data_IF_506110507914
#
_entry.id   IF_506110507914
#
_cell.length_a   1.000
_cell.length_b   1.000
_cell.length_c   1.000
_cell.angle_alpha   90.00
_cell.angle_beta   90.00
_cell.angle_gamma   90.00
#
_symmetry.space_group_name_H-M   'P 1'
#
loop_
_entity.id
_entity.type
_entity.pdbx_description
1 polymer ?
#
# COMPACT_ATOMS: atom_id res chain seq x y z
N UNK A 1 31.06 -43.51 -87.88
CA UNK A 1 30.35 -42.10 -87.51
C UNK A 1 30.02 -42.61 -86.04
N UNK A 2 29.98 -41.85 -85.33
CA UNK A 2 30.87 -40.95 -84.59
C UNK A 2 31.26 -40.33 -83.67
N UNK A 3 32.30 -41.50 -82.71
CA UNK A 3 32.89 -40.98 -81.74
C UNK A 3 34.05 -39.82 -81.41
N UNK A 4 34.36 -39.23 -82.73
CA UNK A 4 35.27 -38.19 -83.29
C UNK A 4 34.15 -36.64 -83.15
N UNK A 5 32.76 -36.81 -83.11
CA UNK A 5 31.92 -35.82 -82.62
C UNK A 5 31.12 -35.82 -81.21
N UNK A 6 31.76 -36.50 -80.23
CA UNK A 6 31.77 -36.41 -78.88
C UNK A 6 32.67 -35.99 -78.31
N UNK A 7 34.14 -36.53 -79.02
CA UNK A 7 34.97 -35.95 -78.64
C UNK A 7 35.45 -34.22 -78.80
N UNK A 8 34.53 -33.83 -80.09
CA UNK A 8 34.90 -31.92 -80.06
C UNK A 8 33.85 -31.62 -79.44
N UNK A 9 32.71 -32.25 -79.25
CA UNK A 9 32.22 -31.53 -78.29
C UNK A 9 32.07 -31.50 -76.46
N UNK A 10 32.96 -32.04 -75.84
CA UNK A 10 33.73 -32.52 -75.16
C UNK A 10 35.33 -31.82 -74.82
N UNK A 11 35.94 -30.92 -75.74
CA UNK A 11 37.08 -30.41 -75.93
C UNK A 11 37.15 -29.13 -76.16
N UNK A 12 37.17 -28.83 -74.98
CA UNK A 12 37.84 -26.94 -74.66
C UNK A 12 37.07 -25.95 -73.77
N UNK A 13 35.46 -26.22 -74.09
CA UNK A 13 35.02 -24.87 -73.32
C UNK A 13 34.30 -25.49 -71.86
N UNK A 14 33.65 -27.10 -72.50
CA UNK A 14 32.65 -27.71 -71.12
C UNK A 14 33.40 -27.83 -69.72
N UNK A 15 34.75 -28.40 -70.17
CA UNK A 15 35.80 -29.22 -68.85
C UNK A 15 36.10 -27.34 -67.81
N UNK A 16 36.46 -26.41 -68.38
CA UNK A 16 36.63 -25.52 -67.65
C UNK A 16 35.42 -25.02 -66.85
N UNK A 17 34.35 -25.04 -67.39
CA UNK A 17 33.13 -24.56 -66.86
C UNK A 17 32.53 -25.68 -65.69
N UNK A 18 32.81 -27.15 -66.23
CA UNK A 18 32.22 -27.74 -65.12
C UNK A 18 33.40 -28.23 -64.01
N UNK A 19 34.41 -28.19 -64.00
CA UNK A 19 35.79 -27.56 -63.16
C UNK A 19 35.17 -26.28 -62.46
N UNK A 20 34.69 -25.33 -62.55
CA UNK A 20 34.86 -23.87 -61.76
C UNK A 20 33.29 -24.60 -61.08
N UNK A 21 32.23 -24.73 -61.45
CA UNK A 21 30.99 -25.62 -61.08
C UNK A 21 31.66 -26.37 -59.77
N UNK A 22 32.13 -27.49 -59.42
CA UNK A 22 32.27 -28.41 -58.99
C UNK A 22 33.38 -27.38 -57.96
N UNK A 23 34.16 -26.83 -58.32
CA UNK A 23 34.70 -25.93 -57.05
C UNK A 23 33.56 -24.98 -56.45
N UNK A 24 32.42 -24.58 -56.98
CA UNK A 24 31.62 -23.39 -56.35
C UNK A 24 30.77 -24.49 -55.42
N UNK A 25 29.98 -25.74 -56.08
CA UNK A 25 29.47 -26.57 -55.53
C UNK A 25 30.30 -27.03 -54.15
N UNK A 26 31.78 -27.39 -54.18
CA UNK A 26 32.66 -27.60 -53.06
C UNK A 26 32.41 -26.18 -51.63
N UNK A 27 32.69 -25.19 -51.99
CA UNK A 27 32.44 -24.32 -51.41
C UNK A 27 31.37 -24.09 -50.78
N UNK A 28 30.40 -24.08 -51.83
CA UNK A 28 28.70 -23.81 -51.37
C UNK A 28 28.57 -25.05 -49.75
N UNK A 29 28.80 -26.21 -50.15
CA UNK A 29 29.12 -27.41 -49.21
C UNK A 29 29.65 -27.55 -47.98
N UNK A 30 30.63 -26.54 -47.83
CA UNK A 30 31.52 -26.21 -46.39
C UNK A 30 30.64 -24.84 -46.30
N UNK A 31 30.14 -24.20 -46.29
CA UNK A 31 29.51 -23.09 -45.92
C UNK A 31 28.33 -23.65 -45.40
N UNK A 32 27.95 -24.38 -46.05
CA UNK A 32 26.60 -24.78 -45.33
C UNK A 32 26.64 -25.87 -44.29
N UNK A 33 28.11 -26.72 -43.99
CA UNK A 33 28.67 -27.03 -42.86
C UNK A 33 28.73 -26.40 -41.76
N UNK A 34 29.76 -25.23 -42.02
CA UNK A 34 30.10 -24.21 -41.30
C UNK A 34 28.87 -23.31 -40.51
N UNK A 35 27.85 -23.37 -41.37
CA UNK A 35 26.31 -22.58 -40.66
C UNK A 35 26.19 -23.48 -40.10
N UNK A 36 25.66 -24.77 -40.37
CA UNK A 36 24.88 -25.74 -39.22
C UNK A 36 25.91 -26.04 -38.22
N UNK A 37 26.95 -26.39 -38.07
CA UNK A 37 28.11 -26.14 -37.09
C UNK A 37 27.43 -25.08 -35.77
N UNK A 38 27.61 -23.31 -36.48
CA UNK A 38 27.19 -22.89 -35.87
C UNK A 38 25.72 -22.71 -35.17
N UNK A 39 25.21 -22.79 -35.83
CA UNK A 39 23.70 -22.72 -35.46
C UNK A 39 23.47 -23.79 -34.55
N UNK A 40 23.77 -25.51 -34.54
CA UNK A 40 23.92 -26.11 -33.56
C UNK A 40 24.49 -25.33 -32.41
N UNK A 41 25.77 -25.06 -32.08
CA UNK A 41 26.08 -24.36 -31.13
C UNK A 41 25.50 -23.72 -30.26
N UNK A 42 24.65 -22.86 -31.21
CA UNK A 42 23.93 -20.97 -30.93
C UNK A 42 22.78 -21.82 -30.30
N UNK A 43 21.99 -22.84 -30.83
CA UNK A 43 20.64 -23.61 -30.55
C UNK A 43 21.20 -24.72 -29.17
N UNK A 44 21.78 -24.75 -29.05
CA UNK A 44 22.75 -25.54 -27.58
C UNK A 44 22.67 -24.67 -26.48
N UNK A 45 23.09 -23.79 -26.48
CA UNK A 45 23.50 -22.18 -26.11
C UNK A 45 22.23 -21.87 -25.25
N UNK A 46 21.25 -21.19 -26.32
CA UNK A 46 20.10 -20.51 -26.63
C UNK A 46 19.11 -21.94 -25.66
N UNK A 47 18.52 -22.86 -25.99
CA UNK A 47 18.15 -24.20 -25.03
C UNK A 47 18.58 -24.45 -23.78
N UNK A 48 20.42 -24.50 -23.49
CA UNK A 48 20.48 -24.34 -22.29
C UNK A 48 20.16 -23.36 -21.16
N UNK A 49 20.23 -22.08 -22.12
CA UNK A 49 19.49 -20.69 -21.19
C UNK A 49 18.43 -20.99 -21.01
N UNK A 50 17.59 -21.26 -22.03
CA UNK A 50 15.92 -21.39 -21.76
C UNK A 50 15.11 -22.50 -21.04
N UNK A 51 16.04 -23.69 -20.99
CA UNK A 51 15.05 -24.88 -20.44
C UNK A 51 15.00 -24.80 -18.89
N UNK A 52 16.11 -24.29 -18.04
CA UNK A 52 16.17 -24.16 -16.89
C UNK A 52 16.13 -22.62 -15.97
N UNK A 53 17.06 -21.98 -16.20
CA UNK A 53 17.89 -21.38 -15.38
C UNK A 53 16.80 -19.99 -15.83
N UNK A 54 16.24 -19.48 -17.05
CA UNK A 54 15.37 -18.33 -16.81
C UNK A 54 14.29 -18.53 -17.22
N UNK A 55 13.48 -19.39 -17.21
CA UNK A 55 11.88 -19.91 -17.27
C UNK A 55 11.66 -19.96 -15.55
N UNK A 56 12.40 -20.95 -14.77
CA UNK A 56 12.36 -21.11 -13.75
C UNK A 56 12.40 -19.83 -12.47
N UNK A 57 13.67 -18.91 -13.22
CA UNK A 57 14.14 -17.93 -12.29
C UNK A 57 13.06 -16.58 -12.78
N UNK A 58 12.65 -16.72 -13.46
CA UNK A 58 11.17 -15.91 -13.86
C UNK A 58 9.85 -16.21 -12.68
N UNK A 59 9.85 -17.56 -13.04
CA UNK A 59 8.63 -17.77 -12.20
C UNK A 59 8.88 -18.00 -10.87
N UNK A 60 9.95 -17.96 -10.44
CA UNK A 60 10.13 -17.66 -8.75
C UNK A 60 10.26 -16.04 -8.80
N UNK A 61 10.95 -15.60 -9.47
CA UNK A 61 10.56 -13.82 -9.31
C UNK A 61 9.59 -13.11 -9.25
N UNK A 62 8.43 -13.65 -10.06
CA UNK A 62 7.36 -13.80 -10.32
C UNK A 62 6.17 -13.98 -8.86
N UNK A 63 6.77 -15.16 -8.74
CA UNK A 63 6.12 -15.87 -7.36
C UNK A 63 6.32 -15.35 -6.13
N UNK A 64 7.41 -14.51 -5.80
CA UNK A 64 7.94 -13.68 -4.90
C UNK A 64 7.21 -12.32 -4.76
N UNK A 65 7.21 -11.81 -6.05
CA UNK A 65 6.62 -10.44 -6.21
C UNK A 65 5.37 -10.61 -5.90
N UNK A 66 4.31 -11.66 -6.25
CA UNK A 66 3.21 -11.63 -6.00
C UNK A 66 3.53 -11.86 -4.42
N UNK A 67 3.95 -13.21 -3.90
CA UNK A 67 4.11 -12.81 -2.25
C UNK A 67 4.22 -11.68 -1.35
N UNK A 68 5.20 -11.01 -2.01
CA UNK A 68 5.24 -9.46 -1.03
C UNK A 68 4.10 -8.35 -1.77
N UNK A 69 3.65 -9.17 -3.04
CA UNK A 69 2.49 -8.01 -2.91
C UNK A 69 1.06 -8.07 -2.44
N UNK A 70 1.04 -9.47 -1.93
CA UNK A 70 0.07 -9.90 -0.96
C UNK A 70 0.05 -10.12 0.36
N UNK A 71 1.77 -9.78 0.72
CA UNK A 71 1.76 -9.58 2.40
C UNK A 71 2.09 -8.28 2.80
N UNK A 72 2.37 -7.55 1.77
CA UNK A 72 2.30 -5.74 1.66
C UNK A 72 0.49 -5.57 1.69
N UNK A 73 -0.63 -6.34 0.77
CA UNK A 73 -2.04 -5.91 0.69
C UNK A 73 -2.32 -6.43 2.10
N UNK A 74 -2.41 -7.36 2.76
CA UNK A 74 -2.45 -7.81 4.20
C UNK A 74 -2.12 -6.55 5.19
N UNK A 75 -1.04 -6.32 4.92
CA UNK A 75 -0.56 -5.40 6.33
C UNK A 75 -1.38 -4.18 5.85
N UNK A 76 -1.41 -3.75 4.78
CA UNK A 76 -2.19 -2.39 4.69
C UNK A 76 -3.78 -2.45 5.23
N UNK A 77 -4.09 -3.80 4.81
CA UNK A 77 -5.43 -4.12 5.48
C UNK A 77 -5.90 -4.05 6.99
N UNK A 78 -4.76 -4.92 7.74
CA UNK A 78 -4.39 -4.21 9.20
C UNK A 78 -4.53 -3.09 9.61
N UNK A 79 -3.33 -2.79 8.58
CA UNK A 79 -3.23 -1.00 9.40
C UNK A 79 -4.41 -0.12 9.20
N UNK A 80 -5.13 -0.59 8.15
CA UNK A 80 -6.07 0.43 7.80
C UNK A 80 -8.08 0.00 9.18
N UNK A 81 -7.65 -1.45 9.57
CA UNK A 81 -8.29 -1.64 10.15
C UNK A 81 -8.28 -1.48 12.01
N UNK A 82 -6.90 -0.85 11.93
CA UNK A 82 -6.58 -0.18 13.06
C UNK A 82 -6.32 1.12 13.08
N UNK A 83 -6.88 1.61 11.95
CA UNK A 83 -6.83 2.77 11.73
C UNK A 83 -8.45 3.71 12.21
N UNK A 84 -9.25 2.52 12.08
CA UNK A 84 -10.72 2.80 12.36
C UNK A 84 -11.56 2.80 13.58
N UNK A 85 -10.52 1.52 14.20
CA UNK A 85 -10.33 0.99 15.30
C UNK A 85 -9.95 2.72 16.27
N UNK A 86 -8.95 3.04 16.45
CA UNK A 86 -8.24 4.57 16.63
C UNK A 86 -8.98 5.80 16.59
N UNK A 87 -9.95 5.97 14.95
CA UNK A 87 -10.66 7.02 14.83
C UNK A 87 -12.04 6.86 15.84
N UNK A 88 -12.30 5.30 15.74
CA UNK A 88 -14.01 5.30 16.38
C UNK A 88 -13.65 5.51 17.83
N UNK A 89 -12.60 5.52 18.36
CA UNK A 89 -11.88 5.35 19.96
C UNK A 89 -11.69 6.56 20.23
N UNK A 90 -10.99 7.63 19.41
CA UNK A 90 -10.80 8.94 19.36
C UNK A 90 -12.10 10.04 19.40
N UNK A 91 -13.22 9.57 18.66
CA UNK A 91 -14.64 10.23 18.51
C UNK A 91 -14.92 10.38 19.78
N UNK A 92 -14.62 9.48 20.60
CA UNK A 92 -15.69 9.06 21.92
C UNK A 92 -14.74 9.37 23.22
N UNK A 93 -13.55 9.50 22.64
CA UNK A 93 -12.64 10.23 23.88
C UNK A 93 -12.75 11.59 24.63
N UNK A 94 -12.36 11.84 25.94
CA UNK A 94 -12.91 12.92 26.11
C UNK A 94 -11.54 13.78 25.70
N UNK A 95 -11.92 14.72 25.06
CA UNK A 95 -10.94 16.11 24.29
C UNK A 95 -10.76 17.53 24.96
N UNK A 96 -12.09 17.63 25.52
CA UNK A 96 -12.41 18.84 26.11
C UNK A 96 -12.89 18.85 27.30
N UNK A 97 -12.38 20.33 28.33
CA UNK A 97 -12.11 19.87 29.77
C UNK A 97 -12.36 21.25 30.03
N UNK A 98 -13.41 21.92 30.38
CA UNK A 98 -13.24 23.20 31.38
C UNK A 98 -13.59 22.71 32.96
N UNK A 99 -13.04 23.87 33.37
CA UNK A 99 -13.52 23.92 34.68
C UNK A 99 -13.87 25.32 35.43
N UNK A 100 -14.91 25.44 35.67
CA UNK A 100 -15.49 27.21 36.64
C UNK A 100 -15.21 26.48 38.15
N UNK A 101 -14.59 27.57 38.87
CA UNK A 101 -14.94 27.55 40.20
C UNK A 101 -15.94 28.90 40.59
N UNK A 102 -16.86 28.54 41.45
CA UNK A 102 -17.75 30.10 42.07
C UNK A 102 -18.12 29.56 43.16
N UNK A 103 -18.86 30.79 44.14
CA UNK A 103 -19.22 30.52 45.13
C UNK A 103 -20.69 30.15 45.21
N UNK A 104 -21.43 28.98 45.46
CA UNK A 104 -23.02 29.05 45.37
C UNK A 104 -23.67 30.24 46.54
N UNK A 105 -22.79 30.34 47.63
CA UNK A 105 -23.61 30.59 48.77
C UNK A 105 -22.79 31.55 49.49
N UNK A 106 -23.10 32.97 49.43
CA UNK A 106 -22.51 33.79 49.74
C UNK A 106 -22.05 33.53 51.55
N UNK A 107 -22.36 33.03 52.30
CA UNK A 107 -22.15 32.80 53.63
C UNK A 107 -21.43 31.72 53.97
N UNK A 108 -20.38 31.07 52.86
CA UNK A 108 -19.40 30.30 52.99
C UNK A 108 -17.66 31.19 53.15
N UNK A 109 -18.10 31.95 52.06
CA UNK A 109 -16.94 33.04 52.08
C UNK A 109 -15.86 32.56 51.05
N UNK A 110 -16.21 31.26 50.13
CA UNK A 110 -14.90 30.36 50.03
C UNK A 110 -15.88 29.93 48.30
N UNK A 111 -14.52 30.22 47.46
CA UNK A 111 -15.02 29.31 45.91
C UNK A 111 -14.51 27.76 45.89
N UNK A 112 -15.52 27.18 46.62
CA UNK A 112 -15.26 25.44 46.83
C UNK A 112 -16.38 24.88 46.09
N UNK A 113 -17.45 25.66 45.60
CA UNK A 113 -17.96 25.03 44.38
C UNK A 113 -17.59 25.16 43.23
N UNK A 114 -18.42 24.21 42.03
CA UNK A 114 -17.49 24.15 41.00
C UNK A 114 -18.36 23.09 39.76
N UNK A 115 -18.65 23.63 38.45
CA UNK A 115 -18.44 23.00 37.84
C UNK A 115 -17.81 22.74 36.15
N UNK A 116 -17.77 21.25 36.01
CA UNK A 116 -16.75 21.02 35.57
C UNK A 116 -17.81 20.56 34.11
N UNK A 117 -17.00 20.61 32.89
CA UNK A 117 -17.49 20.22 31.62
C UNK A 117 -16.52 19.50 31.08
N UNK A 118 -16.96 17.85 30.63
CA UNK A 118 -16.27 16.73 30.20
C UNK A 118 -16.30 16.10 29.05
N UNK A 119 -16.18 17.01 27.54
CA UNK A 119 -16.92 16.60 26.38
C UNK A 119 -15.92 16.03 25.89
N UNK A 120 -16.82 15.24 24.68
CA UNK A 120 -15.92 14.36 23.39
C UNK A 120 -15.17 15.43 22.30
N UNK A 121 -15.32 15.07 21.05
CA UNK A 121 -15.17 15.63 19.79
C UNK A 121 -16.02 16.66 18.98
N UNK A 122 -17.63 16.07 19.70
CA UNK A 122 -18.79 16.33 18.76
C UNK A 122 -19.13 17.21 19.57
N UNK A 123 -19.04 17.41 21.30
CA UNK A 123 -19.49 18.37 22.56
C UNK A 123 -20.53 17.49 23.07
N UNK A 124 -20.45 16.32 22.62
CA UNK A 124 -21.10 15.47 23.42
C UNK A 124 -20.35 15.00 25.10
N UNK A 125 -21.19 14.59 26.41
CA UNK A 125 -20.47 14.74 27.23
C UNK A 125 -21.44 14.97 28.58
N UNK A 126 -20.63 15.16 29.62
CA UNK A 126 -21.44 15.47 30.80
C UNK A 126 -20.58 17.07 31.62
N UNK A 127 -21.77 17.36 32.22
CA UNK A 127 -21.29 18.80 32.61
C UNK A 127 -21.61 18.19 34.75
N UNK A 128 -20.68 18.55 35.47
CA UNK A 128 -20.62 18.17 37.24
C UNK A 128 -20.84 19.42 37.57
N UNK A 129 -21.46 19.65 38.54
CA UNK A 129 -21.22 20.76 39.46
C UNK A 129 -21.58 20.16 40.82
N UNK A 130 -20.89 21.18 41.88
CA UNK A 130 -20.89 20.68 43.27
C UNK A 130 -21.27 22.25 43.88
N UNK A 131 -22.61 22.22 44.17
CA UNK A 131 -22.56 23.24 45.64
C UNK A 131 -22.01 23.22 46.67
N UNK A 132 -21.24 23.52 46.84
CA UNK A 132 -20.53 23.32 48.60
C UNK A 132 -21.28 23.88 49.62
N UNK A 133 -21.83 23.78 50.53
CA UNK A 133 -22.67 24.40 51.23
C UNK A 133 -22.13 24.46 52.95
N UNK A 134 -22.10 24.55 53.86
CA UNK A 134 -21.61 24.83 55.10
C UNK A 134 -21.35 23.52 55.65
N UNK A 135 -22.72 22.84 55.81
CA UNK A 135 -22.77 21.49 56.34
C UNK A 135 -22.86 20.27 55.59
N UNK A 136 -23.09 20.40 54.09
CA UNK A 136 -23.44 19.44 53.30
C UNK A 136 -22.75 19.88 51.54
N UNK A 137 -22.62 19.49 50.71
CA UNK A 137 -22.35 19.36 49.35
C UNK A 137 -22.71 18.30 48.68
N UNK A 138 -23.77 19.12 47.49
CA UNK A 138 -24.59 18.00 46.45
C UNK A 138 -24.05 18.52 45.36
N UNK A 139 -23.69 17.04 44.74
CA UNK A 139 -23.11 17.18 43.60
C UNK A 139 -24.67 16.85 42.67
N UNK A 140 -23.87 17.58 40.97
CA UNK A 140 -25.12 17.11 40.32
C UNK A 140 -24.36 16.71 38.61
N UNK A 141 -25.40 15.51 38.07
CA UNK A 141 -24.55 15.50 36.50
C UNK A 141 -25.59 15.52 35.83
N UNK A 142 -25.30 16.28 34.36
CA UNK A 142 -26.58 16.86 33.46
C UNK A 142 -25.75 16.16 32.57
N UNK A 143 -26.46 15.43 31.57
CA UNK A 143 -25.94 15.03 30.13
C UNK A 143 -26.41 16.22 29.46
N UNK A 144 -24.85 16.34 28.84
CA UNK A 144 -24.61 17.23 27.40
C UNK A 144 -24.18 16.38 25.91
N UNK A 145 -25.13 17.09 24.83
CA UNK A 145 -25.54 16.70 23.84
C UNK A 145 -25.17 17.85 22.82
N UNK A 146 -24.09 17.80 21.99
CA UNK A 146 -24.08 18.87 21.03
C UNK A 146 -23.83 20.47 21.67
N UNK A 147 -23.47 20.27 22.98
CA UNK A 147 -23.39 21.58 23.67
C UNK A 147 -24.31 22.02 24.53
N UNK A 148 -25.48 21.65 24.49
CA UNK A 148 -26.46 21.62 25.31
C UNK A 148 -27.19 20.14 26.49
N UNK A 149 -27.73 21.09 27.38
CA UNK A 149 -28.17 19.64 27.93
C UNK A 149 -29.81 19.48 27.64
N UNK A 150 -30.47 19.20 27.79
CA UNK A 150 -31.68 18.67 28.35
C UNK A 150 -32.60 18.93 29.50
N UNK A 151 -31.28 19.06 30.84
CA UNK A 151 -31.94 19.59 32.17
C UNK A 151 -31.59 21.54 32.07
N UNK A 152 -31.96 21.99 32.82
CA UNK A 152 -31.36 23.47 33.06
C UNK A 152 -30.20 23.61 33.29
N UNK A 153 -29.24 24.36 32.76
CA UNK A 153 -28.24 24.74 33.21
C UNK A 153 -27.75 25.63 34.76
N UNK A 154 -27.16 26.11 34.45
CA UNK A 154 -26.87 27.40 35.72
C UNK A 154 -25.53 28.29 34.66
N UNK A 155 -25.33 29.49 34.95
CA UNK A 155 -24.89 30.45 34.05
C UNK A 155 -22.98 29.69 34.38
N UNK A 156 -22.81 29.29 35.58
CA UNK A 156 -21.45 28.28 35.27
C UNK A 156 -21.15 27.06 35.19
N UNK A 157 -22.06 26.58 34.72
CA UNK A 157 -22.44 25.13 33.75
C UNK A 157 -22.21 25.71 32.49
N UNK A 158 -23.06 26.61 32.08
CA UNK A 158 -23.00 26.85 30.46
C UNK A 158 -21.29 26.94 30.74
N UNK A 159 -21.07 28.14 31.39
CA UNK A 159 -19.37 28.60 31.01
C UNK A 159 -18.66 27.58 31.27
N UNK A 160 -18.73 26.61 31.73
CA UNK A 160 -17.93 25.35 31.80
C UNK A 160 -18.08 24.95 31.17
N UNK A 161 -19.19 24.48 29.60
CA UNK A 161 -19.45 24.12 28.79
C UNK A 161 -18.76 24.67 27.53
N UNK A 162 -18.94 26.23 27.52
CA UNK A 162 -18.40 27.17 26.81
C UNK A 162 -16.47 27.28 26.75
N UNK A 163 -15.82 26.88 27.82
CA UNK A 163 -14.71 26.66 28.48
C UNK A 163 -14.28 25.73 27.93
N UNK A 164 -14.85 24.58 28.23
CA UNK A 164 -14.53 22.91 27.61
C UNK A 164 -14.36 23.33 25.91
N UNK A 165 -15.39 23.97 25.03
CA UNK A 165 -15.31 24.14 23.80
C UNK A 165 -14.33 25.35 23.35
N UNK A 166 -13.76 25.82 23.91
CA UNK A 166 -12.78 26.99 23.78
C UNK A 166 -11.35 26.75 23.31
N UNK A 167 -11.10 25.29 23.84
CA UNK A 167 -9.75 24.23 24.10
C UNK A 167 -9.89 23.41 22.69
#
# INVERSE_FOLDING_TARGET
>A
MDSTYLSSLLGTGAVPVLLVLLTAVAILLILVVLLWLRVGVLTRRYRAFMAGNAAASLEDLLNETLSRAREQNEALRDLRFALRELETAQQRAVQHVGIVRFNAFPDTGSDLSFAVAILDGHGDGVVLSSLFGRDESRVYAKPVQGGKSTYHLTAEEEQAIATAQAH
#
